data_IF_161891847658
#
_entry.id   IF_161891847658
#
_cell.length_a   1.000
_cell.length_b   1.000
_cell.length_c   1.000
_cell.angle_alpha   90.00
_cell.angle_beta   90.00
_cell.angle_gamma   90.00
#
_symmetry.space_group_name_H-M   'P 1'
#
loop_
_entity.id
_entity.type
_entity.pdbx_description
1 polymer ?
#
# COMPACT_ATOMS: atom_id res chain seq x y z
N UNK A 1 35.92 14.83 -24.69
CA UNK A 1 35.02 14.83 -25.84
C UNK A 1 33.70 13.87 -24.90
N UNK A 2 32.71 14.44 -25.30
CA UNK A 2 31.56 14.06 -23.46
C UNK A 2 31.19 12.91 -24.34
N UNK A 3 31.22 11.62 -23.05
CA UNK A 3 31.01 10.43 -23.14
C UNK A 3 29.38 10.41 -22.67
N UNK A 4 28.45 11.48 -23.00
CA UNK A 4 27.04 11.70 -22.76
C UNK A 4 25.78 11.62 -23.82
N UNK A 5 26.50 11.26 -24.63
CA UNK A 5 25.66 11.01 -26.04
C UNK A 5 25.58 9.58 -26.17
N UNK A 6 26.12 8.78 -25.47
CA UNK A 6 26.12 6.84 -26.17
C UNK A 6 24.41 6.96 -25.93
N UNK A 7 23.62 7.48 -25.33
CA UNK A 7 22.45 6.64 -24.70
C UNK A 7 21.23 7.70 -25.28
N UNK A 8 20.37 7.86 -25.68
CA UNK A 8 19.76 9.05 -26.11
C UNK A 8 17.90 8.19 -25.68
N UNK A 9 16.87 8.88 -24.37
CA UNK A 9 15.76 8.29 -24.59
C UNK A 9 14.87 9.29 -24.87
N UNK A 10 14.09 9.35 -25.65
CA UNK A 10 12.99 10.24 -25.97
C UNK A 10 11.49 9.91 -26.07
N UNK A 11 10.29 10.67 -25.31
CA UNK A 11 9.04 10.25 -25.15
C UNK A 11 8.73 11.18 -26.17
N UNK A 12 7.78 10.89 -27.66
CA UNK A 12 7.16 11.63 -28.09
C UNK A 12 5.94 11.12 -28.39
N UNK A 13 4.86 11.26 -28.22
CA UNK A 13 3.49 10.94 -29.20
C UNK A 13 3.46 10.03 -28.15
N UNK A 14 3.31 9.23 -26.53
CA UNK A 14 3.15 8.35 -25.75
C UNK A 14 4.34 6.84 -26.39
N UNK A 15 5.66 7.53 -27.40
CA UNK A 15 6.26 6.53 -27.76
C UNK A 15 7.19 6.82 -26.55
N UNK A 16 8.16 5.69 -25.90
CA UNK A 16 9.28 5.62 -25.16
C UNK A 16 10.69 5.06 -26.28
N UNK A 17 11.29 5.66 -26.97
CA UNK A 17 12.09 5.08 -27.71
C UNK A 17 13.66 5.38 -27.04
N UNK A 18 14.25 4.46 -26.80
CA UNK A 18 15.73 4.31 -26.13
C UNK A 18 16.85 4.09 -27.36
N UNK A 19 17.39 4.52 -27.75
CA UNK A 19 18.60 4.41 -28.11
C UNK A 19 20.28 3.77 -27.87
N UNK A 20 20.72 3.08 -28.80
CA UNK A 20 21.91 2.81 -27.42
C UNK A 20 23.26 2.76 -28.82
N UNK A 21 24.07 2.66 -28.80
CA UNK A 21 25.37 2.61 -29.64
C UNK A 21 26.30 2.55 -28.55
N UNK A 22 28.07 2.37 -29.05
CA UNK A 22 29.13 1.77 -28.51
C UNK A 22 30.05 3.09 -28.00
N UNK A 23 30.68 3.19 -27.16
CA UNK A 23 31.22 1.86 -26.16
C UNK A 23 29.87 1.91 -25.36
N UNK A 24 28.75 2.35 -25.21
CA UNK A 24 27.64 2.52 -23.89
C UNK A 24 27.00 0.65 -24.37
N UNK A 25 26.88 0.29 -25.56
CA UNK A 25 26.39 -0.98 -26.21
C UNK A 25 27.49 -1.58 -26.98
N UNK A 26 27.72 -2.82 -27.15
CA UNK A 26 28.33 -3.66 -27.81
C UNK A 26 28.02 -3.29 -29.23
N UNK A 27 26.45 -3.14 -29.67
CA UNK A 27 26.02 -2.71 -30.95
C UNK A 27 25.05 -1.62 -30.72
N UNK A 28 24.82 -0.99 -32.24
CA UNK A 28 23.54 -0.15 -31.97
C UNK A 28 22.28 -0.92 -31.89
N UNK A 29 21.57 -0.18 -30.96
CA UNK A 29 20.12 -0.82 -30.65
C UNK A 29 18.95 0.24 -30.64
N UNK A 30 17.94 -0.04 -31.21
CA UNK A 30 16.52 0.97 -31.04
C UNK A 30 15.46 0.13 -30.36
N UNK A 31 15.16 0.84 -29.52
CA UNK A 31 13.73 -0.12 -28.34
C UNK A 31 12.71 1.06 -28.51
N UNK A 32 11.68 0.67 -28.74
CA UNK A 32 10.76 1.37 -29.28
C UNK A 32 9.41 0.28 -27.92
N UNK A 33 9.06 1.63 -26.93
CA UNK A 33 8.01 0.99 -26.42
C UNK A 33 6.30 1.86 -26.65
N UNK A 34 5.28 1.29 -26.66
CA UNK A 34 4.36 1.52 -27.01
C UNK A 34 3.41 1.61 -26.03
N UNK A 35 2.53 2.26 -25.13
CA UNK A 35 1.73 1.85 -24.66
C UNK A 35 0.46 1.38 -25.65
N UNK A 36 -0.73 0.15 -25.50
CA UNK A 36 -1.40 -0.03 -26.17
C UNK A 36 -2.79 0.36 -25.52
N UNK A 37 -3.14 0.48 -24.28
CA UNK A 37 -4.07 0.25 -23.64
C UNK A 37 -4.21 2.05 -22.52
N UNK A 38 -5.39 2.34 -23.14
CA UNK A 38 -5.81 3.50 -22.14
C UNK A 38 -7.06 2.76 -21.34
N UNK A 39 -7.12 2.74 -20.22
CA UNK A 39 -8.04 2.13 -18.89
C UNK A 39 -8.65 3.36 -18.11
N UNK A 40 -9.56 3.06 -18.18
CA UNK A 40 -10.34 3.74 -16.76
C UNK A 40 -10.76 2.90 -15.72
N UNK A 41 -11.26 3.44 -14.98
CA UNK A 41 -10.97 2.60 -13.64
C UNK A 41 -12.32 1.99 -13.44
N UNK A 42 -13.36 1.89 -14.33
CA UNK A 42 -14.43 1.44 -14.30
C UNK A 42 -13.85 0.01 -15.07
N UNK A 43 -13.41 0.11 -15.69
CA UNK A 43 -12.62 -1.03 -16.62
C UNK A 43 -11.89 -2.47 -15.70
N UNK A 44 -11.52 -1.84 -14.21
CA UNK A 44 -10.82 -2.67 -13.42
C UNK A 44 -12.08 -3.20 -12.59
N UNK A 45 -13.25 -3.22 -12.18
CA UNK A 45 -14.34 -4.02 -11.88
C UNK A 45 -14.22 -3.90 -10.40
N UNK A 46 -14.07 -2.96 -9.83
CA UNK A 46 -13.58 -2.48 -8.03
C UNK A 46 -14.64 -2.78 -7.22
N UNK A 47 -14.12 -3.17 -5.97
CA UNK A 47 -15.31 -3.08 -5.24
C UNK A 47 -15.30 -0.99 -4.59
N UNK A 48 -16.45 -1.20 -4.18
CA UNK A 48 -16.87 0.20 -3.81
C UNK A 48 -16.03 1.02 -2.86
N UNK A 49 -16.05 0.46 -1.75
CA UNK A 49 -14.79 0.66 -0.44
C UNK A 49 -13.61 0.80 -1.28
N UNK A 50 -12.86 -0.10 -2.29
CA UNK A 50 -11.83 0.03 -2.45
C UNK A 50 -11.50 1.59 -3.09
N UNK A 51 -12.68 1.86 -4.69
CA UNK A 51 -12.59 3.56 -4.72
C UNK A 51 -12.66 4.17 -3.63
N UNK A 52 -13.83 4.24 -2.86
CA UNK A 52 -13.69 5.10 -1.79
C UNK A 52 -12.46 5.43 -1.17
N UNK A 53 -11.59 4.46 -0.71
CA UNK A 53 -10.45 4.06 -0.06
C UNK A 53 -9.41 5.09 -1.09
N UNK A 54 -9.71 4.76 -2.26
CA UNK A 54 -8.54 5.30 -3.18
C UNK A 54 -8.81 6.62 -3.30
N UNK A 55 -10.16 7.27 -3.04
CA UNK A 55 -10.33 9.11 -3.08
C UNK A 55 -9.93 9.48 -1.59
N UNK A 56 -9.67 9.03 -0.62
CA UNK A 56 -9.45 9.88 0.69
C UNK A 56 -7.88 9.86 0.61
N UNK A 57 -7.49 11.24 0.47
CA UNK A 57 -6.37 12.00 0.06
C UNK A 57 -5.30 11.64 1.82
N UNK A 58 -6.22 11.17 2.39
CA UNK A 58 -5.34 10.62 3.89
C UNK A 58 -4.43 9.67 3.80
N UNK A 59 -4.60 9.14 2.43
CA UNK A 59 -4.23 7.65 2.54
C UNK A 59 -2.84 7.04 1.37
N UNK A 60 -2.11 6.42 2.21
CA UNK A 60 -1.21 6.36 1.30
C UNK A 60 -1.39 4.46 0.29
N UNK A 61 -0.96 4.89 -0.94
CA UNK A 61 -1.29 3.58 -1.65
C UNK A 61 -0.30 3.28 -2.30
N UNK A 62 0.73 1.68 -2.69
CA UNK A 62 1.39 1.55 -3.25
C UNK A 62 0.60 0.55 -4.30
N UNK A 63 0.82 0.75 -5.71
CA UNK A 63 0.91 -0.37 -6.51
C UNK A 63 2.07 -1.08 -7.18
N UNK A 64 1.63 -2.75 -7.01
CA UNK A 64 2.96 -3.37 -7.44
C UNK A 64 2.99 -4.74 -7.87
N UNK A 65 3.63 -5.00 -8.74
CA UNK A 65 4.03 -6.20 -9.47
C UNK A 65 5.43 -6.50 -10.24
N UNK A 66 5.25 -7.33 -11.22
CA UNK A 66 6.44 -7.51 -11.83
C UNK A 66 6.46 -6.58 -13.28
N UNK A 67 7.54 -6.07 -13.67
CA UNK A 67 7.63 -5.13 -15.10
C UNK A 67 6.50 -6.03 -16.05
N UNK A 68 6.03 -4.99 -16.82
CA UNK A 68 4.92 -5.05 -17.60
C UNK A 68 3.56 -5.74 -17.24
N UNK A 69 3.19 -5.56 -15.41
CA UNK A 69 2.08 -6.67 -15.31
C UNK A 69 0.97 -5.16 -15.30
N UNK A 70 1.30 -3.65 -16.07
CA UNK A 70 -0.05 -2.74 -15.70
C UNK A 70 -0.19 -2.16 -14.76
N UNK A 71 0.97 -1.80 -13.99
CA UNK A 71 0.73 -1.04 -12.95
C UNK A 71 0.52 0.59 -13.71
N UNK A 72 1.19 1.17 -14.09
CA UNK A 72 1.10 1.89 -15.04
C UNK A 72 0.14 2.32 -15.36
N UNK A 73 -0.99 1.70 -16.00
CA UNK A 73 -1.69 1.72 -16.94
C UNK A 73 -2.83 1.61 -15.85
N UNK A 74 -2.67 1.05 -14.00
CA UNK A 74 -3.57 1.14 -13.15
C UNK A 74 -3.68 2.74 -12.81
N UNK A 75 -2.01 3.24 -12.37
CA UNK A 75 -2.04 4.07 -11.67
C UNK A 75 -2.76 5.67 -12.74
N UNK A 76 -2.55 5.19 -14.09
CA UNK A 76 -3.02 6.30 -14.98
C UNK A 76 -4.44 6.31 -14.84
N UNK A 77 -5.32 5.35 -14.70
CA UNK A 77 -7.01 5.37 -14.44
C UNK A 77 -7.19 5.88 -13.14
N UNK A 78 -6.39 5.76 -12.17
CA UNK A 78 -6.76 6.67 -10.73
C UNK A 78 -6.69 8.18 -10.82
N UNK A 79 -5.33 8.03 -11.46
CA UNK A 79 -5.25 9.61 -11.46
C UNK A 79 -6.40 10.52 -12.21
N UNK A 80 -6.82 9.60 -13.56
CA UNK A 80 -7.74 10.33 -14.14
C UNK A 80 -9.15 10.14 -13.34
N UNK A 81 -9.34 9.37 -12.51
CA UNK A 81 -10.86 9.45 -11.99
C UNK A 81 -10.72 10.42 -10.24
N UNK A 82 -9.57 10.32 -10.01
CA UNK A 82 -9.11 11.60 -9.13
C UNK A 82 -9.31 12.92 -9.43
N UNK A 83 -8.77 13.27 -10.39
CA UNK A 83 -9.09 14.27 -11.44
C UNK A 83 -10.40 14.83 -11.57
N UNK A 84 -10.96 13.67 -12.27
CA UNK A 84 -12.47 13.79 -13.13
C UNK A 84 -13.36 13.71 -12.48
N UNK A 85 -13.44 12.62 -11.89
CA UNK A 85 -14.85 12.43 -10.28
C UNK A 85 -14.83 12.66 -9.23
N UNK A 86 -13.54 12.64 -8.37
CA UNK A 86 -13.35 13.70 -7.30
C UNK A 86 -12.97 14.71 -7.45
N UNK A 87 -12.68 15.62 -8.59
CA UNK A 87 -12.62 16.97 -8.91
C UNK A 87 -10.82 17.39 -8.16
N UNK A 88 -10.38 16.28 -7.66
CA UNK A 88 -9.08 16.68 -6.60
C UNK A 88 -7.76 17.13 -7.39
N UNK A 89 -7.24 18.06 -7.07
CA UNK A 89 -5.63 18.76 -8.07
C UNK A 89 -4.84 17.33 -7.69
N UNK A 90 -4.57 16.71 -9.02
CA UNK A 90 -3.95 16.05 -8.89
C UNK A 90 -2.15 15.80 -9.45
N UNK A 91 -1.05 15.85 -9.47
CA UNK A 91 -0.03 15.95 -9.83
C UNK A 91 0.89 14.43 -10.13
N UNK A 92 1.59 14.57 -10.68
CA UNK A 92 2.65 13.49 -10.83
C UNK A 92 4.25 14.04 -10.52
N UNK A 93 5.22 12.56 -9.96
CA UNK A 93 6.07 12.68 -10.00
C UNK A 93 6.90 11.43 -10.23
N UNK A 94 7.79 11.84 -12.41
CA UNK A 94 8.04 10.81 -12.82
C UNK A 94 9.43 10.51 -12.99
N UNK A 95 10.26 9.46 -13.66
CA UNK A 95 11.32 9.17 -13.92
C UNK A 95 11.75 8.22 -14.40
N UNK A 96 11.99 7.93 -15.58
CA UNK A 96 10.93 9.14 -16.97
C UNK A 96 9.69 9.60 -16.68
N UNK A 97 8.90 10.85 -17.53
CA UNK A 97 7.99 11.33 -17.75
C UNK A 97 7.33 10.04 -18.85
N UNK A 98 6.13 8.93 -18.37
CA UNK A 98 5.88 8.01 -19.57
C UNK A 98 4.03 7.98 -19.39
N UNK A 99 3.97 8.40 -18.25
CA UNK A 99 2.17 8.56 -17.99
C UNK A 99 1.05 9.28 -18.78
N UNK A 100 0.69 9.03 -19.23
CA UNK A 100 -0.61 9.41 -20.36
C UNK A 100 -1.74 9.59 -19.78
N UNK A 101 -1.67 11.07 -19.48
CA UNK A 101 -2.28 12.17 -18.67
C UNK A 101 -2.79 12.92 -18.99
N UNK A 102 -4.17 13.43 -18.88
CA UNK A 102 -4.74 14.98 -19.29
C UNK A 102 -3.99 15.85 -19.33
N UNK A 103 -4.00 16.96 -20.09
CA UNK A 103 -3.01 18.28 -19.81
C UNK A 103 -3.27 19.11 -18.44
N UNK A 104 -4.28 18.95 -18.08
CA UNK A 104 -4.95 19.34 -16.43
C UNK A 104 -4.14 19.05 -15.44
N UNK A 105 -3.27 18.05 -15.84
CA UNK A 105 -2.88 17.10 -14.74
C UNK A 105 -1.22 17.66 -15.24
N UNK A 106 -0.41 18.41 -14.11
CA UNK A 106 0.54 18.96 -14.15
C UNK A 106 1.84 17.48 -13.85
N UNK A 107 2.75 16.98 -14.95
CA UNK A 107 3.24 15.90 -14.81
C UNK A 107 4.87 16.49 -14.57
N UNK A 108 5.65 16.11 -13.34
CA UNK A 108 7.17 16.86 -12.96
C UNK A 108 7.73 15.57 -13.20
N UNK A 109 9.23 16.21 -13.86
CA UNK A 109 10.34 15.26 -13.85
C UNK A 109 11.06 15.94 -12.89
N UNK A 110 12.36 14.88 -12.49
CA UNK A 110 13.25 14.89 -11.41
C UNK A 110 13.88 16.79 -12.06
N UNK A 111 13.49 17.98 -10.55
CA UNK A 111 14.25 18.61 -10.99
C UNK A 111 15.73 18.96 -10.85
N UNK A 112 16.60 19.07 -11.84
CA UNK A 112 18.23 19.07 -12.15
C UNK A 112 18.73 17.17 -11.82
N UNK A 113 17.68 16.70 -12.18
CA UNK A 113 17.95 15.24 -11.99
C UNK A 113 17.74 14.70 -10.65
N UNK A 114 17.32 15.57 -9.50
CA UNK A 114 16.66 15.14 -8.11
C UNK A 114 15.34 15.58 -8.07
N UNK A 115 14.79 13.62 -7.49
CA UNK A 115 13.26 14.08 -7.22
C UNK A 115 12.89 14.36 -5.91
N UNK A 116 13.74 14.72 -4.65
CA UNK A 116 13.82 15.70 -3.44
C UNK A 116 13.57 16.41 -3.91
N UNK A 117 14.35 17.32 -4.98
CA UNK A 117 14.28 18.82 -5.06
C UNK A 117 12.34 19.09 -5.88
N UNK A 118 12.25 18.03 -6.44
CA UNK A 118 10.94 17.68 -6.88
C UNK A 118 9.92 18.03 -5.60
N UNK A 119 10.10 16.92 -4.79
CA UNK A 119 9.23 17.08 -3.87
C UNK A 119 8.97 18.00 -3.08
N UNK A 120 9.80 18.84 -3.22
CA UNK A 120 9.93 20.53 -2.19
C UNK A 120 8.84 21.52 -3.30
N UNK A 121 8.94 21.43 -4.43
CA UNK A 121 8.03 21.77 -5.30
C UNK A 121 6.25 21.10 -5.16
N UNK A 122 6.43 19.59 -4.33
CA UNK A 122 5.08 19.30 -4.55
C UNK A 122 4.72 19.98 -2.94
N UNK A 123 5.66 20.20 -2.16
CA UNK A 123 5.52 20.68 -0.60
C UNK A 123 4.60 22.58 -0.73
N UNK A 124 4.98 22.88 -1.99
CA UNK A 124 4.52 24.56 -2.30
C UNK A 124 3.17 24.75 -3.08
N UNK A 125 3.45 23.50 -3.56
CA UNK A 125 1.87 23.44 -4.88
C UNK A 125 0.81 22.63 -3.65
N UNK A 126 0.98 22.04 -2.83
CA UNK A 126 0.16 21.13 -1.92
C UNK A 126 -1.23 20.52 -3.03
N UNK A 127 -0.75 19.97 -3.90
CA UNK A 127 -1.95 18.69 -4.41
C UNK A 127 -2.78 18.05 -3.30
N UNK A 128 -3.91 17.91 -3.63
CA UNK A 128 -4.56 16.83 -2.96
C UNK A 128 -4.29 15.27 -3.07
N UNK A 129 -3.55 14.93 -4.22
CA UNK A 129 -3.07 13.73 -4.58
C UNK A 129 -1.71 13.74 -5.15
N UNK A 130 -0.80 12.61 -5.52
CA UNK A 130 0.12 13.07 -6.28
C UNK A 130 0.71 11.27 -6.31
N UNK A 131 1.03 10.94 -7.52
CA UNK A 131 1.26 9.88 -8.17
C UNK A 131 2.63 9.88 -8.42
N UNK A 132 2.93 9.02 -7.50
CA UNK A 132 4.81 8.60 -7.69
C UNK A 132 5.16 7.64 -8.75
N UNK A 133 5.21 7.53 -9.82
CA UNK A 133 5.64 6.67 -10.81
C UNK A 133 7.12 6.23 -10.43
N UNK A 134 7.59 5.03 -10.23
CA UNK A 134 8.51 3.97 -9.90
C UNK A 134 9.34 4.22 -8.43
N UNK A 135 8.70 4.04 -7.65
CA UNK A 135 9.70 4.57 -6.42
C UNK A 135 10.69 2.97 -6.47
N UNK A 136 11.48 3.11 -6.42
CA UNK A 136 13.11 1.89 -6.36
C UNK A 136 13.50 2.45 -5.64
N UNK A 137 14.08 2.99 -5.58
CA UNK A 137 15.52 3.37 -4.79
C UNK A 137 15.45 3.93 -3.10
N UNK A 138 16.35 3.17 -1.91
CA UNK A 138 16.47 4.05 -0.67
C UNK A 138 15.31 5.25 -0.89
N UNK A 139 15.76 6.06 -1.42
CA UNK A 139 15.78 7.55 -0.82
C UNK A 139 13.98 8.19 -1.74
N UNK A 140 13.81 7.16 -2.77
CA UNK A 140 12.50 7.59 -3.30
C UNK A 140 11.52 7.13 -2.71
N UNK A 141 11.65 5.79 -1.48
CA UNK A 141 10.69 5.60 -0.43
C UNK A 141 10.90 6.13 0.54
N UNK A 142 11.75 7.06 1.21
CA UNK A 142 11.88 8.22 2.03
C UNK A 142 11.43 9.47 1.67
N UNK A 143 11.26 9.67 0.22
CA UNK A 143 10.61 11.04 -0.60
C UNK A 143 9.20 10.49 -0.25
N UNK A 144 8.46 9.06 -0.49
CA UNK A 144 7.67 8.83 -0.73
C UNK A 144 6.93 9.00 0.85
N UNK A 145 7.48 8.68 1.84
CA UNK A 145 7.13 8.71 3.17
C UNK A 145 7.07 10.59 3.68
N UNK A 146 8.22 11.53 3.40
CA UNK A 146 8.04 12.60 3.86
C UNK A 146 6.61 13.54 3.40
N UNK A 147 6.69 12.99 1.40
CA UNK A 147 5.31 13.57 0.76
C UNK A 147 4.06 13.24 1.71
N UNK A 148 4.24 11.92 1.97
CA UNK A 148 2.69 11.51 2.88
C UNK A 148 2.54 12.25 3.97
N UNK A 149 3.32 12.02 4.83
CA UNK A 149 3.88 12.93 6.16
C UNK A 149 3.30 14.35 5.81
N UNK A 150 3.58 14.78 5.12
CA UNK A 150 3.27 16.10 4.89
C UNK A 150 1.71 16.30 4.33
N UNK A 151 0.78 15.15 4.80
CA UNK A 151 -0.84 15.71 4.61
C UNK A 151 -1.35 15.04 2.70
N UNK A 152 -0.38 15.11 1.74
CA UNK A 152 -0.98 14.73 0.64
C UNK A 152 -0.96 13.13 0.38
N UNK A 153 -2.11 13.03 -0.35
CA UNK A 153 -2.97 11.57 -0.85
C UNK A 153 -1.55 11.46 -1.68
N UNK A 154 -0.86 9.99 -1.41
CA UNK A 154 -0.08 9.82 -2.63
C UNK A 154 -0.14 8.09 -2.71
N UNK A 155 0.12 8.22 -4.01
CA UNK A 155 -0.02 6.75 -4.68
C UNK A 155 1.59 6.55 -5.36
N UNK A 156 1.95 5.52 -5.16
CA UNK A 156 3.53 4.80 -5.17
C UNK A 156 3.39 3.79 -6.12
N UNK A 157 4.49 3.67 -7.29
CA UNK A 157 3.94 2.81 -8.22
C UNK A 157 5.52 1.88 -7.93
N UNK A 158 5.66 0.74 -7.50
CA UNK A 158 6.74 -0.11 -7.06
C UNK A 158 6.89 -1.32 -7.86
N UNK A 159 8.27 -1.92 -7.81
CA UNK A 159 8.32 -3.16 -8.28
C UNK A 159 8.56 -4.17 -7.13
N UNK A 160 7.55 -5.17 -7.43
CA UNK A 160 7.78 -5.82 -5.90
C UNK A 160 6.71 -7.31 -6.80
N UNK A 161 7.61 -8.70 -6.29
CA UNK A 161 6.59 -9.65 -7.27
C UNK A 161 5.64 -10.07 -5.99
N UNK A 162 4.91 -9.69 -4.97
CA UNK A 162 3.90 -9.51 -4.36
C UNK A 162 3.77 -7.97 -3.35
N UNK A 163 2.63 -8.48 -2.42
CA UNK A 163 2.07 -7.22 -1.76
C UNK A 163 2.92 -6.84 -0.28
N UNK A 164 3.66 -8.03 0.13
CA UNK A 164 4.15 -8.24 1.35
C UNK A 164 5.57 -7.81 0.93
N UNK A 165 5.90 -8.18 -0.26
CA UNK A 165 7.31 -7.45 -0.66
C UNK A 165 7.81 -5.93 -1.02
N UNK A 166 6.36 -5.30 -1.40
CA UNK A 166 6.17 -4.11 -1.53
C UNK A 166 6.41 -3.42 0.02
N UNK A 167 5.51 -3.96 0.98
CA UNK A 167 6.04 -3.93 2.35
C UNK A 167 7.19 -3.75 3.20
N UNK A 168 7.85 -4.68 2.52
CA UNK A 168 9.03 -4.74 3.53
C UNK A 168 10.24 -4.16 3.33
N UNK A 169 9.88 -3.29 1.48
CA UNK A 169 11.13 -2.71 1.16
C UNK A 169 10.71 -1.10 1.97
N UNK A 170 9.87 -1.21 2.45
CA UNK A 170 8.92 0.64 3.13
C UNK A 170 9.44 0.04 4.44
N UNK A 171 9.55 -0.83 5.21
CA UNK A 171 9.78 -0.76 6.13
C UNK A 171 11.33 -0.75 7.11
N UNK A 172 12.02 -1.06 6.21
CA UNK A 172 13.42 -0.86 6.33
C UNK A 172 14.11 0.36 5.80
N UNK A 173 13.15 1.61 5.74
CA UNK A 173 12.96 3.13 5.13
C UNK A 173 12.42 3.41 6.58
N UNK A 174 11.34 3.71 6.75
CA UNK A 174 10.55 4.28 7.47
C UNK A 174 10.20 3.25 9.15
N UNK A 175 10.30 4.53 10.04
CA UNK A 175 10.00 3.65 11.66
C UNK A 175 8.58 3.00 11.20
N UNK A 176 8.70 1.94 12.24
CA UNK A 176 7.48 0.53 12.32
C UNK A 176 6.12 1.64 12.79
N UNK A 177 6.39 2.49 13.79
CA UNK A 177 5.00 3.14 14.10
C UNK A 177 4.66 4.08 13.26
N UNK A 178 5.50 4.51 11.97
CA UNK A 178 5.11 5.65 10.96
C UNK A 178 4.48 4.93 9.77
N UNK A 179 4.84 3.34 9.80
CA UNK A 179 4.43 2.79 8.59
C UNK A 179 3.37 2.92 7.85
N UNK A 180 2.11 2.46 8.87
CA UNK A 180 0.68 2.65 8.60
C UNK A 180 -0.18 3.95 8.44
N UNK A 181 0.63 5.05 8.90
CA UNK A 181 0.62 6.40 8.57
C UNK A 181 1.23 6.65 7.17
N UNK A 182 2.64 6.40 6.40
CA UNK A 182 2.74 6.47 5.05
C UNK A 182 2.05 5.65 4.25
N UNK A 183 1.98 4.56 4.36
CA UNK A 183 1.10 3.34 3.39
C UNK A 183 -0.30 2.35 4.31
N UNK A 184 -1.06 2.28 3.60
CA UNK A 184 -1.85 2.07 4.22
C UNK A 184 -2.65 0.83 2.70
N UNK A 185 -2.75 1.07 2.01
CA UNK A 185 -3.21 0.26 1.25
C UNK A 185 -2.17 -0.51 0.34
N UNK A 186 -1.84 -1.66 0.02
CA UNK A 186 -1.43 -1.93 -1.58
C UNK A 186 -2.74 -3.05 -2.34
N UNK A 187 -1.85 -2.68 -3.70
CA UNK A 187 -2.49 -3.29 -4.75
C UNK A 187 -1.93 -4.38 -5.69
N UNK A 188 -1.75 -5.29 -5.50
CA UNK A 188 -0.83 -6.22 -6.60
C UNK A 188 -1.41 -6.51 -7.93
N UNK A 189 -0.40 -6.18 -8.72
CA UNK A 189 -1.27 -6.36 -9.97
C UNK A 189 -0.34 -7.48 -10.87
N UNK A 190 -1.36 -8.06 -11.87
CA UNK A 190 -0.55 -9.37 -12.68
C UNK A 190 -1.28 -9.69 -13.49
N UNK A 191 -0.82 -9.75 -15.03
CA UNK A 191 -1.26 -9.55 -16.02
C UNK A 191 -2.33 -8.32 -16.31
N UNK A 192 -2.65 -7.35 -16.26
CA UNK A 192 -3.15 -6.29 -16.50
C UNK A 192 -4.19 -6.66 -15.66
N UNK A 193 -4.33 -7.14 -14.52
CA UNK A 193 -5.94 -7.31 -13.37
C UNK A 193 -5.62 -6.82 -11.79
N UNK A 194 -6.23 -6.37 -11.17
CA UNK A 194 -5.68 -6.61 -9.95
C UNK A 194 -5.85 -8.08 -8.90
N UNK A 195 -4.92 -8.39 -8.86
CA UNK A 195 -4.80 -9.90 -8.15
C UNK A 195 -4.84 -10.01 -6.37
N UNK A 196 -4.78 -8.80 -5.91
CA UNK A 196 -4.63 -9.06 -4.53
C UNK A 196 -4.59 -7.45 -3.98
N UNK A 197 -5.48 -7.01 -3.07
CA UNK A 197 -5.25 -5.82 -2.48
C UNK A 197 -4.95 -5.74 -0.60
N UNK A 198 -4.11 -5.66 -0.27
CA UNK A 198 -4.05 -6.10 1.33
C UNK A 198 -4.05 -4.36 2.33
N UNK A 199 -4.52 -4.26 3.04
CA UNK A 199 -4.49 -3.33 4.02
C UNK A 199 -3.41 -3.41 5.20
N UNK A 200 -3.14 -2.09 5.38
CA UNK A 200 -2.43 -1.99 6.68
C UNK A 200 -3.13 -1.74 7.87
N UNK A 201 -2.49 -2.45 9.05
CA UNK A 201 -3.59 -1.73 10.27
C UNK A 201 -2.21 -2.00 11.20
N UNK A 202 -1.99 -0.81 12.31
CA UNK A 202 -1.38 -0.62 13.15
C UNK A 202 -1.98 -0.89 14.62
N UNK A 203 -1.90 -1.39 15.42
CA UNK A 203 -2.85 -2.30 16.56
C UNK A 203 -1.91 -2.41 17.73
N UNK A 204 -1.44 -2.57 19.15
CA UNK A 204 -0.85 -2.55 20.22
C UNK A 204 -1.59 -4.28 21.05
N UNK A 205 -0.62 -4.84 20.73
CA UNK A 205 -1.02 -6.71 21.52
C UNK A 205 0.34 -7.44 21.27
N UNK A 206 0.38 -7.85 21.70
CA UNK A 206 1.53 -9.44 21.95
C UNK A 206 1.02 -10.12 20.70
N UNK A 207 2.36 -9.99 19.85
CA UNK A 207 2.54 -10.43 18.59
C UNK A 207 2.52 -12.22 18.83
N UNK A 208 1.28 -12.82 17.63
CA UNK A 208 1.43 -14.21 17.64
C UNK A 208 2.43 -14.79 17.66
N UNK A 209 2.52 -16.01 18.40
CA UNK A 209 3.67 -16.73 18.66
C UNK A 209 4.84 -16.28 19.74
N UNK A 210 4.52 -15.58 20.27
CA UNK A 210 5.70 -14.83 21.03
C UNK A 210 4.82 -15.36 22.63
N UNK A 211 5.92 -15.50 23.57
CA UNK A 211 5.31 -16.31 24.89
C UNK A 211 5.42 -15.11 26.13
N UNK A 212 6.21 -13.93 25.55
CA UNK A 212 5.94 -12.61 26.30
C UNK A 212 4.44 -12.34 26.06
N UNK A 213 3.75 -11.59 27.69
CA UNK A 213 2.95 -10.96 27.69
C UNK A 213 2.51 -9.85 27.69
N UNK A 214 3.59 -9.14 26.75
CA UNK A 214 4.25 -7.61 26.83
C UNK A 214 3.27 -7.07 25.61
N UNK A 215 2.52 -6.27 25.45
CA UNK A 215 1.85 -5.35 24.22
C UNK A 215 3.09 -4.76 23.56
N UNK A 216 3.27 -5.11 22.24
CA UNK A 216 3.81 -3.75 21.55
C UNK A 216 3.22 -4.03 20.27
N UNK A 217 3.82 -2.28 19.44
CA UNK A 217 3.45 -2.09 18.23
C UNK A 217 3.56 -3.29 17.20
N UNK A 218 2.14 -3.39 16.58
CA UNK A 218 2.04 -4.73 15.48
C UNK A 218 1.45 -4.17 14.25
N UNK A 219 2.06 -4.07 13.56
CA UNK A 219 1.38 -3.85 11.96
C UNK A 219 0.61 -5.29 11.42
N UNK A 220 -0.70 -5.26 11.48
CA UNK A 220 -1.64 -6.65 11.05
C UNK A 220 -1.37 -5.59 9.08
N UNK A 221 -1.09 -7.10 8.22
CA UNK A 221 -1.35 -7.16 6.99
C UNK A 221 -2.44 -8.06 6.57
N UNK A 222 -3.59 -6.95 5.96
CA UNK A 222 -4.96 -7.58 6.27
C UNK A 222 -5.60 -7.94 4.60
N UNK A 223 -6.39 -9.11 4.17
CA UNK A 223 -6.39 -9.09 2.99
C UNK A 223 -7.83 -8.25 3.09
N UNK A 224 -7.89 -8.05 1.62
CA UNK A 224 -9.07 -6.57 1.40
C UNK A 224 -10.12 -7.44 0.20
N UNK A 225 -11.14 -7.38 0.42
CA UNK A 225 -11.87 -7.12 1.22
C UNK A 225 -12.23 -7.94 2.22
N UNK A 226 -11.65 -9.25 2.21
CA UNK A 226 -12.40 -10.53 3.51
C UNK A 226 -11.74 -10.03 4.80
N UNK A 227 -11.27 -9.04 4.87
CA UNK A 227 -10.97 -8.49 6.75
C UNK A 227 -9.93 -10.05 7.18
N UNK A 228 -9.46 -10.80 6.46
CA UNK A 228 -8.26 -11.65 7.17
C UNK A 228 -7.28 -11.18 7.34
N UNK A 229 -6.57 -11.37 8.49
CA UNK A 229 -5.09 -11.18 8.93
C UNK A 229 -4.29 -12.13 8.33
N UNK A 230 -3.31 -11.83 7.22
CA UNK A 230 -2.04 -12.75 6.61
C UNK A 230 -0.80 -12.61 7.17
N UNK A 231 -0.39 -11.94 8.08
CA UNK A 231 0.89 -11.55 8.22
C UNK A 231 0.84 -10.51 9.98
N UNK A 232 1.89 -10.93 10.45
CA UNK A 232 1.95 -9.88 11.62
C UNK A 232 3.31 -9.43 11.55
N UNK A 233 3.74 -7.67 11.81
CA UNK A 233 5.15 -6.93 11.66
C UNK A 233 5.19 -6.67 13.07
N UNK A 234 6.61 -6.61 13.29
CA UNK A 234 7.00 -5.92 14.84
C UNK A 234 8.07 -5.92 15.07
N UNK A 235 8.76 -5.24 15.83
CA UNK A 235 10.10 -4.49 16.22
C UNK A 235 10.43 -5.83 17.03
N UNK A 236 11.72 -6.91 16.52
CA UNK A 236 12.30 -7.80 17.24
C UNK A 236 13.69 -7.61 17.81
N UNK A 237 14.36 -6.76 18.45
CA UNK A 237 15.45 -6.47 18.81
C UNK A 237 15.66 -5.36 17.77
N UNK A 238 16.91 -5.73 17.13
CA UNK A 238 16.83 -4.30 16.35
C UNK A 238 16.30 -4.65 14.67
N UNK A 239 15.80 -5.67 14.59
CA UNK A 239 15.31 -6.36 13.32
C UNK A 239 13.22 -5.59 13.30
N UNK A 240 13.32 -5.91 12.46
CA UNK A 240 11.64 -6.50 12.15
C UNK A 240 11.44 -7.85 11.62
N UNK A 241 10.90 -8.53 12.80
CA UNK A 241 10.55 -9.63 12.57
C UNK A 241 8.66 -9.60 11.66
N UNK A 242 8.51 -10.47 10.53
CA UNK A 242 7.18 -10.79 9.76
C UNK A 242 7.12 -12.24 9.93
N UNK A 243 5.54 -12.40 10.53
CA UNK A 243 5.19 -13.89 10.39
C UNK A 243 3.66 -13.55 10.13
N UNK A 244 3.97 -15.08 9.82
CA UNK A 244 2.34 -15.64 9.45
C UNK A 244 1.67 -15.58 10.19
N UNK A 245 0.31 -15.39 10.03
CA UNK A 245 -1.12 -15.47 10.57
C UNK A 245 -1.67 -16.65 10.09
N UNK A 246 -1.95 -18.14 10.24
CA UNK A 246 -3.06 -18.71 9.98
C UNK A 246 -4.28 -18.62 10.44
N UNK A 247 -4.91 -17.63 9.72
CA UNK A 247 -6.47 -18.08 9.22
C UNK A 247 -7.37 -17.37 10.29
N UNK A 248 -6.79 -16.28 11.08
CA UNK A 248 -7.77 -15.32 11.67
C UNK A 248 -8.23 -14.13 11.20
N UNK A 249 -9.60 -14.40 11.41
CA UNK A 249 -10.13 -13.02 10.87
C UNK A 249 -10.20 -11.69 11.98
N UNK A 250 -9.65 -10.81 10.81
CA UNK A 250 -9.34 -9.58 11.45
C UNK A 250 -11.09 -9.06 12.25
N UNK A 251 -11.74 -9.83 14.00
CA UNK A 251 -12.17 -9.21 13.94
C UNK A 251 -11.95 -8.09 15.07
N UNK A 252 -12.08 -6.61 13.84
CA UNK A 252 -12.37 -5.27 14.41
C UNK A 252 -13.54 -5.38 15.92
N UNK A 253 -13.28 -6.35 16.56
CA UNK A 253 -14.49 -5.98 17.69
C UNK A 253 -14.60 -4.61 17.83
N UNK A 254 -15.81 -3.69 17.47
CA UNK A 254 -16.07 -2.70 18.38
C UNK A 254 -15.27 -2.14 19.46
N UNK A 255 -15.05 -1.08 20.26
CA UNK A 255 -14.50 -1.27 21.73
C UNK A 255 -15.42 -0.73 22.57
N UNK A 256 -16.75 -1.37 21.95
CA UNK A 256 -17.98 -1.85 23.04
C UNK A 256 -18.15 -3.12 22.82
N UNK A 257 -17.77 -3.78 21.96
CA UNK A 257 -17.99 -5.29 21.73
C UNK A 257 -16.68 -6.03 22.64
N UNK A 258 -15.75 -5.36 23.02
CA UNK A 258 -14.28 -5.91 23.46
C UNK A 258 -14.95 -5.65 25.13
N UNK A 259 -15.62 -4.16 25.18
CA UNK A 259 -15.68 -4.18 26.30
C UNK A 259 -17.21 -5.15 27.29
N UNK A 260 -18.16 -5.32 26.20
CA UNK A 260 -18.90 -6.49 26.46
C UNK A 260 -18.71 -7.77 26.78
N UNK A 261 -17.78 -7.99 25.91
CA UNK A 261 -17.11 -9.42 26.34
C UNK A 261 -16.15 -9.54 27.31
N UNK A 262 -15.40 -8.48 27.95
CA UNK A 262 -14.87 -8.79 29.02
C UNK A 262 -15.69 -8.54 30.39
N UNK A 263 -16.98 -8.00 30.47
CA UNK A 263 -18.18 -7.99 31.11
C UNK A 263 -18.88 -9.35 30.75
N UNK A 264 -18.87 -9.66 30.14
CA UNK A 264 -19.74 -11.22 30.55
C UNK A 264 -18.73 -12.58 31.10
N UNK A 265 -17.36 -12.41 30.26
CA UNK A 265 -16.36 -13.12 30.88
C UNK A 265 -16.58 -13.33 32.65
N UNK A 266 -15.90 -11.78 32.66
CA UNK A 266 -16.28 -11.32 34.10
C UNK A 266 -17.27 -11.73 35.24
N UNK A 267 -18.43 -11.64 34.62
CA UNK A 267 -20.21 -12.14 35.21
C UNK A 267 -19.86 -13.56 34.90
N UNK A 268 -19.41 -14.55 34.22
CA UNK A 268 -19.56 -15.85 33.98
C UNK A 268 -18.44 -16.62 34.84
N UNK A 269 -17.25 -15.82 34.94
CA UNK A 269 -16.43 -16.21 36.04
C UNK A 269 -16.75 -15.52 37.62
N UNK A 270 -17.70 -14.87 37.76
CA UNK A 270 -18.00 -14.55 39.48
C UNK A 270 -19.42 -15.10 39.16
N UNK A 271 -19.77 -15.44 38.66
CA UNK A 271 -21.44 -16.70 39.04
C UNK A 271 -21.11 -18.15 39.05
N UNK A 272 -20.16 -18.60 37.86
CA UNK A 272 -20.11 -19.83 37.85
C UNK A 272 -18.61 -20.14 38.26
N UNK A 273 -17.55 -19.67 38.25
CA UNK A 273 -16.64 -20.00 38.82
C UNK A 273 -15.59 -20.66 37.61
N UNK A 274 -15.65 -20.18 36.29
CA UNK A 274 -15.34 -21.23 35.25
C UNK A 274 -14.23 -19.91 34.44
N UNK A 275 -13.29 -20.15 33.61
CA UNK A 275 -12.59 -19.54 32.75
C UNK A 275 -13.87 -19.94 31.35
N UNK A 276 -14.39 -18.76 30.68
CA UNK A 276 -14.56 -19.50 29.52
C UNK A 276 -13.85 -18.07 28.22
N UNK A 277 -14.47 -18.48 27.32
CA UNK A 277 -14.27 -17.37 25.93
C UNK A 277 -15.37 -17.35 25.30
N UNK A 278 -15.97 -16.06 24.91
CA UNK A 278 -16.85 -15.84 24.28
C UNK A 278 -16.65 -14.91 23.20
N UNK A 279 -17.72 -15.58 22.23
CA UNK A 279 -17.25 -15.18 20.45
C UNK A 279 -18.70 -14.93 19.90
N UNK A 280 -18.70 -13.39 19.60
CA UNK A 280 -19.72 -12.80 19.14
C UNK A 280 -20.14 -13.47 17.77
N UNK A 281 -21.35 -14.15 17.22
CA UNK A 281 -22.38 -14.37 16.09
C UNK A 281 -22.76 -13.37 15.86
N UNK A 282 -22.53 -12.03 15.32
CA UNK A 282 -23.38 -11.30 14.75
C UNK A 282 -23.15 -9.82 15.80
N UNK A 283 -24.23 -8.61 15.64
CA UNK A 283 -24.76 -7.85 16.71
C UNK A 283 -25.00 -8.36 17.64
N UNK A 284 -26.32 -8.95 18.24
CA UNK A 284 -26.79 -9.61 18.96
C UNK A 284 -26.87 -10.78 19.71
N UNK A 285 -25.84 -11.30 19.23
CA UNK A 285 -25.47 -12.91 19.46
C UNK A 285 -23.94 -13.10 19.69
N UNK A 286 -23.81 -14.15 21.25
CA UNK A 286 -22.65 -14.61 21.22
C UNK A 286 -22.57 -15.90 21.71
N UNK A 287 -21.70 -16.71 21.56
CA UNK A 287 -21.28 -18.38 21.85
C UNK A 287 -20.30 -18.06 23.22
N UNK A 288 -20.54 -19.01 23.79
CA UNK A 288 -19.75 -19.03 25.12
C UNK A 288 -19.25 -20.81 25.15
N UNK A 289 -17.87 -20.41 25.17
CA UNK A 289 -17.16 -21.82 25.12
C UNK A 289 -16.88 -21.98 26.61
N UNK A 290 -17.63 -23.12 27.29
CA UNK A 290 -16.81 -23.69 28.10
C UNK A 290 -16.48 -24.89 28.62
N UNK A 291 -15.47 -25.48 29.10
CA UNK A 291 -15.04 -26.31 29.52
C UNK A 291 -15.88 -27.81 29.78
N UNK A 292 -15.86 -29.14 28.88
CA UNK A 292 -16.49 -30.16 28.58
C UNK A 292 -16.97 -30.61 30.20
N UNK A 293 -16.33 -30.67 30.99
CA UNK A 293 -16.53 -31.11 32.84
C UNK A 293 -18.09 -30.38 33.25
N UNK A 294 -18.33 -29.29 32.89
CA UNK A 294 -19.09 -28.89 33.77
C UNK A 294 -20.94 -28.58 33.04
N UNK A 295 -21.09 -29.31 31.80
CA UNK A 295 -22.49 -29.14 31.14
C UNK A 295 -23.19 -30.64 31.89
N UNK A 296 -22.94 -30.56 32.95
CA UNK A 296 -24.18 -31.24 33.64
C UNK A 296 -24.72 -30.97 35.28
N UNK A 297 -25.73 -30.33 34.55
CA UNK A 297 -26.75 -29.84 35.69
C UNK A 297 -28.00 -29.50 35.09
#
# INVERSE_FOLDING_TARGET
YSSRRQRQMCIRDSLRISCAWPPFADAREITIVRPVAKLSLDDYELDQRLIDRLADHHRGVFICGRPGSGKTTLAQAIAEYLDTDVGAMVKTMEAPRDLQLADRITQYAPLEGDLEKTAEIIFLVRPDFVIFDEVRRARDFEIFADVRLAGVGLLGVTHANSALEAIQRLIGKVELGLVSQVLDTIIHVEAGQIEQVMELRMTVKPPTGMQEELARPVIEVVEFPSGKITHEMFAFGSEIAVVPVEGRQATALSPMKTLARDQLVHIIQQWVGVECKVQFKGESSATIYAPQNMISC
#
